data_IF_000593079543
#
_entry.id   IF_000593079543
#
_cell.length_a   1.000
_cell.length_b   1.000
_cell.length_c   1.000
_cell.angle_alpha   90.00
_cell.angle_beta   90.00
_cell.angle_gamma   90.00
#
_symmetry.space_group_name_H-M   'P 1'
#
loop_
_entity.id
_entity.type
_entity.pdbx_description
1 polymer ?
#
# COMPACT_ATOMS: atom_id res chain seq x y z
N UNK A 1 -4.82 -19.91 -10.99
CA UNK A 1 -3.67 -19.88 -9.71
C UNK A 1 -3.08 -18.74 -10.60
N UNK A 2 -2.97 -17.37 -9.51
CA UNK A 2 -2.56 -16.08 -10.42
C UNK A 2 -1.42 -15.42 -9.11
N UNK A 3 -1.66 -14.33 -9.36
CA UNK A 3 -0.81 -13.35 -8.50
C UNK A 3 -1.18 -13.50 -6.95
N UNK A 4 -0.41 -13.67 -5.82
CA UNK A 4 -1.05 -13.68 -4.89
C UNK A 4 -0.14 -12.89 -3.67
N UNK A 5 -0.80 -11.66 -3.03
CA UNK A 5 -0.62 -10.59 -2.61
C UNK A 5 -0.33 -10.67 -0.97
N UNK A 6 1.10 -11.04 -0.94
CA UNK A 6 1.67 -10.39 0.59
C UNK A 6 1.42 -9.11 1.05
N UNK A 7 1.26 -8.42 0.53
CA UNK A 7 1.26 -6.26 1.20
C UNK A 7 0.52 -6.52 1.62
N UNK A 8 0.82 -5.63 2.44
CA UNK A 8 -0.06 -5.50 4.05
C UNK A 8 -0.24 -3.62 3.69
N UNK A 9 -1.27 -3.28 3.22
CA UNK A 9 -1.36 -2.10 2.72
C UNK A 9 -2.72 -1.24 2.29
N UNK A 10 -2.54 -0.08 3.07
CA UNK A 10 -4.19 0.82 2.74
C UNK A 10 -3.83 2.27 1.83
N UNK A 11 -4.43 2.44 1.06
CA UNK A 11 -4.48 3.75 0.62
C UNK A 11 -5.79 4.82 0.63
N UNK A 12 -5.37 6.05 1.00
CA UNK A 12 -6.70 6.63 1.43
C UNK A 12 -6.52 7.98 0.48
N UNK A 13 -7.62 8.38 0.09
CA UNK A 13 -7.37 9.45 -1.14
C UNK A 13 -8.60 10.44 -0.67
N UNK A 14 -8.28 11.50 -0.04
CA UNK A 14 -8.73 12.23 0.37
C UNK A 14 -8.86 14.05 0.00
N UNK A 15 -10.21 14.77 -0.49
CA UNK A 15 -10.10 15.52 -1.01
C UNK A 15 -9.90 17.08 -0.05
N UNK A 16 -8.30 17.52 -0.36
CA UNK A 16 -8.14 18.73 0.81
C UNK A 16 -8.19 19.83 0.00
N UNK A 17 -9.10 21.01 0.18
CA UNK A 17 -8.79 22.39 -0.50
C UNK A 17 -8.90 22.46 -2.15
N UNK A 18 -9.52 20.93 -2.55
CA UNK A 18 -9.55 21.45 -3.94
C UNK A 18 -8.88 19.86 -4.37
N UNK A 19 -8.06 19.96 -3.96
CA UNK A 19 -6.72 18.98 -3.93
C UNK A 19 -6.99 17.57 -3.80
N UNK A 20 -6.50 16.72 -4.37
CA UNK A 20 -6.53 14.88 -3.93
C UNK A 20 -5.66 15.03 -3.38
N UNK A 21 -5.12 14.54 -1.72
CA UNK A 21 -4.36 14.07 -1.22
C UNK A 21 -4.21 12.70 -0.76
N UNK A 22 -3.69 11.69 -1.08
CA UNK A 22 -2.98 10.58 -0.54
C UNK A 22 -2.40 10.67 0.91
N UNK A 23 -3.06 9.23 1.72
CA UNK A 23 -2.21 9.16 2.47
C UNK A 23 -2.16 7.34 2.63
N UNK A 24 -0.93 6.50 2.64
CA UNK A 24 -0.34 5.42 2.31
C UNK A 24 -0.11 4.81 3.55
N UNK A 25 -0.80 4.27 4.44
CA UNK A 25 -0.19 2.76 5.34
C UNK A 25 0.81 1.29 4.64
N UNK A 26 2.01 1.26 4.52
CA UNK A 26 2.67 0.28 4.79
C UNK A 26 3.15 -0.65 5.99
N UNK A 27 2.34 -1.62 6.01
CA UNK A 27 2.90 -3.00 7.52
C UNK A 27 3.50 -4.16 7.04
N UNK A 28 4.35 -4.58 8.06
CA UNK A 28 5.26 -5.59 7.65
C UNK A 28 3.99 -6.80 8.38
N UNK A 29 3.39 -6.09 9.06
CA UNK A 29 1.81 -7.14 9.58
C UNK A 29 1.14 -6.88 9.09
N UNK A 30 -0.09 -7.96 9.69
CA UNK A 30 -1.73 -7.98 9.17
C UNK A 30 -2.71 -7.07 9.98
N UNK A 31 -3.42 -6.46 9.66
CA UNK A 31 -4.45 -5.72 9.96
C UNK A 31 -5.14 -6.00 10.97
N UNK A 32 -5.51 -7.67 10.92
CA UNK A 32 -6.56 -8.34 11.85
C UNK A 32 -5.64 -9.01 12.77
N UNK A 33 -5.54 -8.65 14.30
CA UNK A 33 -4.51 -9.28 14.91
C UNK A 33 -5.18 -10.88 15.86
N UNK A 34 -6.26 -11.07 15.37
CA UNK A 34 -6.76 -12.17 16.35
C UNK A 34 -6.41 -13.13 16.47
N UNK A 35 -5.14 -13.33 15.70
CA UNK A 35 -4.42 -14.97 15.46
C UNK A 35 -3.18 -14.98 15.95
N UNK A 36 -2.75 -14.22 16.68
CA UNK A 36 -1.53 -14.44 17.52
C UNK A 36 -1.45 -13.96 18.69
N UNK A 37 -0.56 -14.50 20.10
CA UNK A 37 -0.21 -14.32 21.27
C UNK A 37 0.36 -13.51 21.28
N UNK A 38 0.76 -12.72 20.51
CA UNK A 38 2.22 -11.64 20.40
C UNK A 38 2.63 -11.04 19.10
N UNK A 39 2.75 -10.01 18.37
CA UNK A 39 2.95 -9.37 17.69
C UNK A 39 4.18 -8.48 17.57
N UNK A 40 4.99 -8.44 16.86
CA UNK A 40 6.07 -7.35 16.76
C UNK A 40 5.61 -6.95 15.30
N UNK A 41 5.14 -6.25 14.93
CA UNK A 41 5.26 -5.15 13.78
C UNK A 41 5.22 -4.00 13.47
N UNK A 42 6.28 -3.67 12.27
CA UNK A 42 6.19 -2.10 12.12
C UNK A 42 4.97 -1.79 11.12
N UNK A 43 4.78 -0.34 11.15
CA UNK A 43 3.91 0.02 10.20
C UNK A 43 4.44 1.83 9.40
N UNK A 44 4.08 1.88 8.85
CA UNK A 44 4.33 3.56 8.18
C UNK A 44 3.44 4.06 7.76
N UNK A 45 2.95 5.33 8.18
CA UNK A 45 1.77 5.69 7.88
C UNK A 45 2.67 6.73 7.09
N UNK A 46 1.94 7.25 6.21
CA UNK A 46 2.55 8.95 5.39
C UNK A 46 1.74 8.84 4.04
N UNK A 47 2.66 10.71 4.03
CA UNK A 47 1.35 11.44 2.78
C UNK A 47 2.64 11.82 2.01
N UNK A 48 3.77 11.38 2.06
CA UNK A 48 5.05 11.34 0.86
C UNK A 48 4.16 11.33 -0.55
N UNK A 49 4.08 12.15 -1.24
CA UNK A 49 3.33 11.65 -2.48
C UNK A 49 3.98 10.93 -3.56
N UNK A 50 5.77 10.78 -3.32
CA UNK A 50 6.38 9.33 -3.79
C UNK A 50 6.15 8.36 -3.55
N UNK A 51 5.85 8.15 -2.32
CA UNK A 51 5.01 6.42 -1.87
C UNK A 51 4.27 6.62 -2.12
N UNK A 52 3.14 7.12 -1.92
CA UNK A 52 1.74 6.86 -1.89
C UNK A 52 1.42 7.16 -3.45
N UNK A 53 2.03 7.79 -4.39
CA UNK A 53 1.47 7.21 -5.99
C UNK A 53 2.28 5.94 -6.13
N UNK A 54 3.29 5.02 -5.59
CA UNK A 54 3.37 3.65 -6.05
C UNK A 54 2.81 3.16 -5.62
N UNK A 55 2.37 3.39 -4.03
CA UNK A 55 1.08 2.16 -3.51
C UNK A 55 -0.03 2.12 -5.01
N UNK A 56 -0.44 3.61 -4.57
CA UNK A 56 -1.95 3.44 -6.22
C UNK A 56 -1.21 2.65 -7.33
N UNK A 57 0.31 2.88 -7.68
CA UNK A 57 0.60 1.51 -8.97
C UNK A 57 0.45 0.35 -8.89
N UNK A 58 1.01 -0.08 -7.20
CA UNK A 58 0.83 -1.38 -6.72
C UNK A 58 -0.80 -1.88 -7.14
N UNK A 59 -1.90 -1.11 -6.70
CA UNK A 59 -3.31 -1.30 -6.93
C UNK A 59 -3.74 -1.27 -7.77
N UNK A 60 -3.30 -0.36 -9.03
CA UNK A 60 -3.67 -0.98 -10.28
C UNK A 60 -3.14 -2.40 -11.25
N UNK A 61 -1.52 -2.26 -10.49
CA UNK A 61 -1.12 -3.40 -11.03
C UNK A 61 -1.98 -4.47 -10.76
N UNK A 62 -2.07 -4.75 -9.33
CA UNK A 62 -3.13 -5.88 -9.00
C UNK A 62 -4.72 -6.60 -9.81
N UNK A 63 -5.23 -4.96 -9.98
CA UNK A 63 -6.11 -5.06 -11.06
C UNK A 63 -6.05 -5.30 -12.50
N UNK A 64 -4.88 -5.22 -12.56
CA UNK A 64 -4.14 -5.22 -14.48
C UNK A 64 -2.89 -5.84 -14.39
N UNK A 65 -3.00 -6.78 -14.14
CA UNK A 65 -1.57 -7.40 -13.70
C UNK A 65 -0.31 -7.94 -14.71
N UNK A 66 -1.16 -7.62 -15.94
CA UNK A 66 0.04 -7.54 -17.34
C UNK A 66 0.17 -6.33 -17.97
N UNK A 67 0.43 -5.79 -16.92
CA UNK A 67 1.11 -3.84 -17.55
C UNK A 67 2.46 -4.15 -16.70
N UNK A 68 3.65 -3.82 -17.35
CA UNK A 68 4.79 -3.83 -16.71
C UNK A 68 4.88 -2.40 -16.06
N UNK A 69 5.32 -2.41 -14.37
CA UNK A 69 5.12 -0.87 -13.83
C UNK A 69 6.51 -0.93 -12.88
N UNK A 70 7.41 -0.11 -13.19
CA UNK A 70 8.44 0.31 -12.40
C UNK A 70 7.67 1.07 -11.28
N UNK A 71 8.84 0.81 -9.88
CA UNK A 71 9.01 1.43 -8.37
C UNK A 71 10.01 1.64 -8.49
N UNK A 72 10.71 3.04 -7.96
CA UNK A 72 11.59 3.66 -7.58
C UNK A 72 11.55 3.52 -5.66
N UNK A 73 11.18 3.43 -5.49
CA UNK A 73 10.65 3.71 -3.72
C UNK A 73 9.96 2.75 -2.98
N UNK A 74 9.25 2.14 -3.67
CA UNK A 74 8.61 0.51 -3.11
C UNK A 74 9.46 -0.45 -4.11
N UNK A 75 9.74 -1.79 -2.84
CA UNK A 75 10.16 -3.04 -3.34
C UNK A 75 9.03 -3.62 -3.48
N UNK A 76 8.75 -3.94 -4.75
CA UNK A 76 7.37 -4.95 -5.73
C UNK A 76 7.98 -6.40 -6.28
#
# INVERSE_FOLDING_TARGET
PGLKIHAKLFLISRKENGEVVRYAHIGTGNFNEKTARLYTDYSLLTADARITNEVRRVFNFIENPYRPVTFDYLMV
#
